data_IF_556215676012
#
_entry.id   IF_556215676012
#
_cell.length_a   1.000
_cell.length_b   1.000
_cell.length_c   1.000
_cell.angle_alpha   90.00
_cell.angle_beta   90.00
_cell.angle_gamma   90.00
#
_symmetry.space_group_name_H-M   'P 1'
#
loop_
_entity.id
_entity.type
_entity.pdbx_description
1 polymer ?
#
# COMPACT_ATOMS: atom_id res chain seq x y z
N UNK A 1 -3.35 -19.25 -1.18
CA UNK A 1 -2.48 -20.34 -2.03
C UNK A 1 -2.45 -20.59 -3.38
N UNK A 2 -4.34 -20.83 -3.73
CA UNK A 2 -4.89 -20.78 -5.12
C UNK A 2 -4.66 -20.29 -6.18
N UNK A 3 -4.23 -18.90 -5.86
CA UNK A 3 -4.31 -17.76 -6.91
C UNK A 3 -3.18 -16.70 -6.64
N UNK A 4 -1.98 -17.55 -6.16
CA UNK A 4 -0.77 -17.12 -5.91
C UNK A 4 -0.48 -16.18 -6.86
N UNK A 5 -0.18 -16.95 -8.34
CA UNK A 5 0.21 -16.13 -9.40
C UNK A 5 -0.40 -15.12 -10.28
N UNK A 6 -1.74 -15.17 -9.90
CA UNK A 6 -2.76 -13.67 -10.35
C UNK A 6 -2.18 -12.74 -9.43
N UNK A 7 -2.20 -13.04 -7.70
CA UNK A 7 -1.91 -11.81 -7.13
C UNK A 7 -0.50 -11.54 -7.52
N UNK A 8 0.47 -11.99 -7.52
CA UNK A 8 1.79 -11.94 -7.85
C UNK A 8 2.18 -10.99 -9.58
N UNK A 9 1.38 -11.57 -10.29
CA UNK A 9 1.65 -10.68 -11.73
C UNK A 9 0.72 -9.06 -10.77
N UNK A 10 -0.24 -9.13 -10.07
CA UNK A 10 -0.62 -7.26 -9.81
C UNK A 10 0.59 -6.84 -8.77
N UNK A 11 1.24 -7.36 -7.79
CA UNK A 11 2.52 -7.05 -6.89
C UNK A 11 3.47 -6.60 -7.60
N UNK A 12 3.45 -7.71 -9.00
CA UNK A 12 4.83 -7.16 -9.77
C UNK A 12 4.69 -6.04 -10.40
N UNK A 13 3.45 -5.92 -11.15
CA UNK A 13 3.13 -4.06 -11.63
C UNK A 13 3.98 -3.14 -10.54
N UNK A 14 2.44 -2.93 -9.29
CA UNK A 14 2.98 -2.17 -8.44
C UNK A 14 4.69 -1.96 -8.12
N UNK A 15 5.37 -3.05 -8.08
CA UNK A 15 7.25 -3.19 -7.60
C UNK A 15 7.36 -2.21 -8.96
N UNK A 16 7.60 -2.67 -10.35
CA UNK A 16 7.51 -2.04 -11.49
C UNK A 16 6.96 0.01 -11.38
N UNK A 17 6.41 -0.19 -11.46
CA UNK A 17 5.49 1.17 -10.87
C UNK A 17 6.58 2.00 -9.88
N UNK A 18 6.60 1.33 -8.46
CA UNK A 18 7.74 2.40 -7.96
C UNK A 18 9.03 2.72 -8.10
N UNK A 19 9.63 1.53 -8.73
CA UNK A 19 11.21 1.53 -9.26
C UNK A 19 10.77 2.56 -10.53
N UNK A 20 10.01 3.04 -11.06
CA UNK A 20 9.97 3.94 -12.31
C UNK A 20 9.54 5.76 -12.01
N UNK A 21 10.14 5.84 -12.89
CA UNK A 21 9.71 7.52 -12.67
C UNK A 21 8.66 8.24 -12.75
N UNK A 22 7.87 9.07 -12.11
CA UNK A 22 8.64 9.81 -11.18
C UNK A 22 8.98 9.14 -9.71
N UNK A 23 8.58 7.94 -9.30
CA UNK A 23 8.59 7.61 -8.07
C UNK A 23 10.26 7.35 -7.41
N UNK A 24 10.68 6.49 -8.43
CA UNK A 24 11.93 6.13 -7.72
C UNK A 24 12.07 5.59 -6.68
N UNK A 25 11.23 4.73 -5.82
CA UNK A 25 11.01 4.42 -4.44
C UNK A 25 12.29 3.82 -4.46
N UNK A 26 13.29 4.07 -2.75
CA UNK A 26 14.41 3.83 -2.66
C UNK A 26 14.15 2.28 -2.10
N UNK A 27 13.14 1.45 -1.93
CA UNK A 27 12.96 0.34 -1.86
C UNK A 27 14.03 -0.75 -2.30
N UNK A 28 14.07 -1.68 -1.72
CA UNK A 28 15.00 -2.77 -1.23
C UNK A 28 14.49 -3.86 -2.15
N UNK A 29 14.82 -5.05 -2.35
CA UNK A 29 14.59 -6.39 -2.44
C UNK A 29 12.99 -6.46 -2.72
N UNK A 30 12.39 -6.19 -3.49
CA UNK A 30 11.28 -6.90 -3.29
C UNK A 30 10.84 -8.00 -4.09
N UNK A 31 11.09 -8.51 -3.48
CA UNK A 31 10.93 -10.25 -4.16
C UNK A 31 9.74 -10.65 -4.55
N UNK A 32 9.55 -12.01 -4.77
CA UNK A 32 8.72 -12.93 -4.72
C UNK A 32 8.05 -13.18 -3.21
N UNK A 33 8.86 -13.90 -3.25
CA UNK A 33 9.20 -14.65 -1.51
C UNK A 33 8.49 -13.71 -0.69
N UNK A 34 9.53 -12.41 -0.13
CA UNK A 34 9.05 -11.33 0.88
C UNK A 34 7.54 -10.83 0.46
N UNK A 35 6.87 -11.05 -0.41
CA UNK A 35 5.37 -10.35 -1.04
C UNK A 35 4.65 -11.62 -0.45
N UNK A 36 5.07 -12.71 -0.57
CA UNK A 36 4.38 -14.00 0.06
C UNK A 36 4.17 -14.54 1.43
N UNK A 37 5.49 -14.50 2.14
CA UNK A 37 5.70 -14.23 3.09
C UNK A 37 4.94 -12.92 3.56
N UNK A 38 4.80 -11.80 3.48
CA UNK A 38 3.71 -10.59 4.36
C UNK A 38 2.43 -10.93 3.58
N UNK A 39 2.02 -11.21 2.72
CA UNK A 39 0.46 -11.84 2.06
C UNK A 39 0.42 -13.07 3.19
N UNK A 40 0.95 -14.06 3.27
CA UNK A 40 0.17 -15.25 4.15
C UNK A 40 0.92 -14.53 6.15
N UNK A 41 0.89 -13.52 5.88
CA UNK A 41 0.96 -13.26 7.62
C UNK A 41 -0.30 -13.61 8.10
N UNK A 42 -0.50 -13.63 9.10
CA UNK A 42 -1.88 -13.62 10.00
C UNK A 42 -2.62 -12.34 10.59
N UNK A 43 -1.31 -11.59 10.53
CA UNK A 43 -1.60 -10.38 10.94
C UNK A 43 -2.06 -9.32 9.67
N UNK A 44 -1.74 -9.85 8.05
CA UNK A 44 -1.82 -9.13 6.88
C UNK A 44 -3.47 -9.94 6.38
N UNK A 45 -4.19 -9.25 6.04
CA UNK A 45 -5.14 -9.17 4.74
C UNK A 45 -5.38 -8.72 3.71
N UNK A 46 -5.12 -9.18 2.42
CA UNK A 46 -5.09 -9.51 1.53
C UNK A 46 -6.69 -9.51 0.69
N UNK A 47 -7.40 -8.28 0.50
CA UNK A 47 -8.58 -8.59 -0.05
C UNK A 47 -8.51 -8.03 -1.64
N UNK A 48 -9.14 -8.72 -2.63
CA UNK A 48 -9.31 -8.78 -4.13
C UNK A 48 -10.72 -8.68 -4.87
N UNK A 49 -10.74 -8.25 -5.72
CA UNK A 49 -11.76 -7.91 -6.38
C UNK A 49 -12.09 -8.38 -7.37
N UNK A 50 -12.90 -9.46 -8.41
CA UNK A 50 -13.12 -10.45 -8.97
C UNK A 50 -14.08 -9.56 -10.27
N UNK A 51 -13.50 -10.17 -11.29
CA UNK A 51 -14.60 -9.30 -12.57
C UNK A 51 -15.88 -10.93 -12.41
N UNK A 52 -16.62 -10.33 -13.21
CA UNK A 52 -18.01 -11.17 -13.44
C UNK A 52 -17.22 -12.88 -14.58
N UNK A 53 -16.03 -12.66 -14.74
CA UNK A 53 -15.51 -13.83 -15.49
C UNK A 53 -14.21 -14.78 -14.68
N UNK A 54 -14.01 -14.14 -13.08
CA UNK A 54 -13.41 -15.09 -12.08
C UNK A 54 -11.93 -14.39 -12.19
N UNK A 55 -11.69 -13.43 -12.84
CA UNK A 55 -10.26 -12.72 -12.89
C UNK A 55 -9.95 -11.75 -11.89
N UNK A 56 -9.07 -11.42 -11.04
CA UNK A 56 -8.21 -10.74 -10.05
C UNK A 56 -8.26 -9.72 -10.95
N UNK A 57 -9.08 -8.85 -10.67
CA UNK A 57 -8.74 -7.02 -11.27
C UNK A 57 -8.62 -5.84 -10.43
N UNK A 58 -8.24 -6.07 -9.14
CA UNK A 58 -8.01 -5.62 -8.69
C UNK A 58 -7.54 -5.99 -7.11
N UNK A 59 -6.95 -5.39 -6.34
CA UNK A 59 -6.29 -5.74 -5.00
C UNK A 59 -6.49 -4.73 -3.82
N UNK A 60 -6.07 -4.86 -2.31
CA UNK A 60 -5.74 -4.18 -1.39
C UNK A 60 -5.77 -4.77 -0.05
N UNK A 61 -4.41 -4.62 0.54
CA UNK A 61 -4.18 -4.88 1.46
C UNK A 61 -4.40 -3.82 2.87
N UNK A 62 -4.45 -4.96 4.03
CA UNK A 62 -4.59 -4.21 5.63
C UNK A 62 -4.02 -4.74 6.67
N UNK A 63 -3.17 -4.59 7.28
CA UNK A 63 -2.33 -5.03 8.14
C UNK A 63 -2.51 -4.49 9.63
N UNK A 64 -2.57 -4.97 10.66
CA UNK A 64 -2.75 -4.87 12.49
C UNK A 64 -1.35 -4.25 12.51
N UNK A 65 -0.34 -4.52 12.33
CA UNK A 65 1.46 -3.72 12.55
C UNK A 65 0.95 -2.25 12.53
N UNK A 66 1.50 -1.32 13.20
CA UNK A 66 1.98 -0.32 13.29
C UNK A 66 3.13 -0.07 13.91
N UNK A 67 3.77 0.45 12.67
CA UNK A 67 4.81 1.10 13.18
C UNK A 67 4.94 2.25 13.57
N UNK A 68 3.72 3.00 13.45
CA UNK A 68 3.49 4.95 13.58
C UNK A 68 4.33 4.95 14.99
N UNK A 69 4.47 5.55 15.54
CA UNK A 69 4.57 6.28 17.11
C UNK A 69 3.75 6.41 17.35
N UNK A 70 2.89 7.51 16.83
CA UNK A 70 1.79 8.57 17.46
C UNK A 70 0.52 8.23 16.88
N UNK A 71 0.61 6.64 16.38
CA UNK A 71 -0.79 5.92 16.44
C UNK A 71 -0.50 4.43 17.31
N UNK A 72 0.40 4.47 18.77
CA UNK A 72 0.54 3.50 19.04
C UNK A 72 -1.06 2.74 19.71
N UNK A 73 -1.72 2.43 19.30
CA UNK A 73 -2.92 2.05 19.31
C UNK A 73 -3.32 0.64 18.46
N UNK A 74 -3.74 -0.35 19.23
CA UNK A 74 -4.25 -1.62 18.94
C UNK A 74 -5.69 -1.41 17.99
N UNK A 75 -6.07 -0.38 17.92
CA UNK A 75 -7.26 0.16 17.19
C UNK A 75 -7.06 0.61 16.00
N UNK A 76 -5.78 0.84 15.58
CA UNK A 76 -5.27 1.53 14.54
C UNK A 76 -5.06 0.05 13.28
N UNK A 77 -5.24 0.53 12.17
CA UNK A 77 -4.74 -0.55 10.79
C UNK A 77 -4.09 0.41 9.86
N UNK A 78 -2.82 -0.09 9.35
CA UNK A 78 -2.66 0.03 8.12
C UNK A 78 -3.13 -0.45 7.20
N UNK A 79 -3.29 0.96 5.77
CA UNK A 79 -3.69 0.15 4.40
C UNK A 79 -2.83 0.64 3.80
N UNK A 80 -2.86 0.03 2.56
CA UNK A 80 -1.00 -0.03 1.49
C UNK A 80 -1.12 -0.72 0.71
N UNK A 81 -0.78 -1.73 0.02
CA UNK A 81 -0.35 -2.08 -1.19
C UNK A 81 -1.99 -2.19 -1.76
N UNK A 82 -2.46 -1.00 -2.72
CA UNK A 82 -3.83 -0.67 -3.40
C UNK A 82 -3.17 -1.05 -4.93
N UNK A 83 -3.84 -2.15 -5.49
CA UNK A 83 -4.08 -2.25 -6.89
C UNK A 83 -4.54 -2.31 -8.13
N UNK A 84 -5.16 -1.44 -8.64
CA UNK A 84 -6.70 -1.78 -9.79
C UNK A 84 -5.84 -1.91 -11.20
N UNK A 85 -6.08 -3.21 -12.00
CA UNK A 85 -5.74 -3.01 -13.22
C UNK A 85 -5.96 -1.75 -14.18
N UNK A 86 -5.35 -1.69 -15.03
CA UNK A 86 -5.56 -0.56 -16.07
C UNK A 86 -6.54 -0.54 -16.87
N UNK A 87 -6.81 -1.15 -17.18
CA UNK A 87 -8.39 -1.28 -18.22
C UNK A 87 -9.83 -1.23 -17.04
N UNK A 88 -9.70 -1.17 -15.40
CA UNK A 88 -10.55 -0.90 -14.89
C UNK A 88 -10.29 0.55 -14.03
N UNK A 89 -9.02 1.40 -14.22
CA UNK A 89 -9.34 2.30 -13.78
C UNK A 89 -9.92 4.09 -14.55
N UNK A 90 -10.21 4.20 -13.61
CA UNK A 90 -11.05 5.46 -13.92
C UNK A 90 -12.75 5.04 -13.17
N UNK A 91 -12.59 3.60 -12.59
CA UNK A 91 -14.05 3.46 -12.33
C UNK A 91 -13.98 3.47 -10.61
N UNK A 92 -15.08 2.99 -10.16
CA UNK A 92 -15.07 3.28 -8.77
C UNK A 92 -14.21 1.87 -8.17
N UNK A 93 -13.84 1.24 -8.82
CA UNK A 93 -13.89 -0.19 -8.11
C UNK A 93 -12.22 0.13 -6.85
N UNK A 94 -11.10 1.43 -6.99
CA UNK A 94 -10.70 1.60 -5.91
C UNK A 94 -11.00 2.22 -4.54
N UNK A 95 -12.19 3.19 -5.09
CA UNK A 95 -13.05 3.38 -3.95
C UNK A 95 -13.78 2.13 -3.42
N UNK A 96 -14.36 1.20 -3.84
CA UNK A 96 -15.26 0.27 -3.28
C UNK A 96 -14.05 -0.56 -2.82
N UNK A 97 -13.05 -1.29 -3.35
CA UNK A 97 -11.92 -1.68 -2.36
C UNK A 97 -11.76 -1.44 -0.78
N UNK A 98 -11.19 0.06 -0.77
CA UNK A 98 -11.13 0.45 0.15
C UNK A 98 -12.24 1.25 0.98
N UNK A 99 -13.35 0.86 0.38
CA UNK A 99 -14.50 1.17 1.28
C UNK A 99 -15.05 -0.36 2.09
N UNK A 100 -14.58 -1.70 1.26
CA UNK A 100 -14.45 -2.79 1.99
C UNK A 100 -13.81 -2.96 2.96
N UNK A 101 -12.40 -2.97 3.31
CA UNK A 101 -11.68 -2.68 4.36
C UNK A 101 -11.97 -1.68 5.48
N UNK A 102 -12.71 -0.06 5.23
CA UNK A 102 -12.86 0.08 6.47
C UNK A 102 -14.31 -0.15 7.17
N UNK A 103 -15.26 -1.05 5.95
CA UNK A 103 -16.52 -1.89 6.39
C UNK A 103 -15.84 -3.13 7.75
N UNK A 104 -14.43 -3.90 6.39
CA UNK A 104 -14.10 -5.47 7.45
C UNK A 104 -13.33 -4.46 8.90
N UNK A 105 -12.64 -3.70 9.07
CA UNK A 105 -11.91 -3.63 10.18
C UNK A 105 -12.44 -2.80 10.97
N UNK A 106 -13.69 -2.29 10.76
CA UNK A 106 -14.40 -1.43 11.45
C UNK A 106 -15.13 -2.81 12.55
N UNK A 107 -15.82 -4.03 11.78
CA UNK A 107 -16.30 -5.15 12.45
C UNK A 107 -14.87 -6.10 13.28
N UNK A 108 -13.97 -5.47 13.35
CA UNK A 108 -12.81 -5.89 14.08
C UNK A 108 -12.72 -5.13 15.31
N UNK A 109 -13.22 -3.74 15.81
CA UNK A 109 -13.38 -2.45 16.97
C UNK A 109 -11.97 -1.88 16.19
N UNK A 110 -11.26 -1.29 14.88
CA UNK A 110 -10.60 -0.83 14.33
C UNK A 110 -11.14 0.62 14.50
N UNK A 111 -10.71 1.31 14.68
CA UNK A 111 -11.30 2.89 15.11
C UNK A 111 -10.11 4.09 13.73
N UNK A 112 -8.96 3.59 13.40
CA UNK A 112 -8.24 4.62 12.80
C UNK A 112 -7.60 3.68 11.56
N UNK A 113 -7.51 3.95 10.39
CA UNK A 113 -6.79 3.67 9.34
C UNK A 113 -5.90 4.83 8.87
N UNK A 114 -4.41 4.29 8.35
CA UNK A 114 -3.57 4.92 7.97
C UNK A 114 -2.77 4.48 6.86
N UNK A 115 -2.21 5.39 6.44
CA UNK A 115 -2.01 4.56 5.22
C UNK A 115 -0.56 5.71 4.51
N UNK A 116 0.64 4.73 4.24
CA UNK A 116 1.93 5.69 3.90
C UNK A 116 2.25 5.01 2.50
N UNK A 117 2.85 6.75 1.41
CA UNK A 117 2.59 6.67 0.56
C UNK A 117 3.88 7.78 -0.12
N UNK A 118 4.48 6.95 -0.92
CA UNK A 118 5.71 7.98 -1.58
C UNK A 118 4.86 9.26 -1.98
N UNK A 119 5.66 10.29 -1.60
CA UNK A 119 5.20 11.95 -2.17
C UNK A 119 5.47 11.99 -3.47
N UNK A 120 6.06 11.55 -4.19
CA UNK A 120 6.83 11.64 -5.86
C UNK A 120 5.66 10.76 -6.66
N UNK A 121 4.56 9.88 -5.73
CA UNK A 121 3.47 9.55 -6.59
C UNK A 121 2.09 9.79 -6.98
N UNK A 122 2.05 10.88 -8.06
CA UNK A 122 1.18 11.37 -8.16
C UNK A 122 -0.21 10.81 -7.98
N UNK A 123 -0.17 9.41 -8.50
CA UNK A 123 -1.23 8.82 -8.23
C UNK A 123 -2.12 8.24 -7.02
N UNK A 124 -0.58 7.97 -5.59
CA UNK A 124 -1.07 7.59 -4.70
C UNK A 124 -1.30 8.78 -4.10
N UNK A 125 -0.87 10.02 -4.12
CA UNK A 125 -1.02 11.11 -3.26
C UNK A 125 -2.31 11.89 -4.19
N UNK A 126 -3.28 11.27 -5.62
CA UNK A 126 -4.52 11.61 -5.75
C UNK A 126 -5.20 11.59 -5.23
N UNK A 127 -5.43 9.69 -5.11
CA UNK A 127 -5.83 8.68 -4.37
C UNK A 127 -6.60 9.07 -3.30
N UNK A 128 -5.18 9.09 -2.26
CA UNK A 128 -5.10 8.93 -0.84
C UNK A 128 -5.68 10.41 -0.38
N UNK A 129 -5.00 11.54 -0.32
CA UNK A 129 -5.24 12.46 -0.80
C UNK A 129 -7.17 13.02 -0.27
N UNK A 130 -7.88 12.08 -1.34
CA UNK A 130 -9.20 12.32 -1.22
C UNK A 130 -9.75 11.61 0.20
N UNK A 131 -9.29 11.16 0.78
CA UNK A 131 -10.33 10.36 1.68
C UNK A 131 -9.47 9.71 3.40
N UNK A 132 -7.77 10.62 3.21
CA UNK A 132 -6.93 10.64 4.49
C UNK A 132 -6.53 12.09 4.68
N UNK A 133 -6.30 12.39 5.76
CA UNK A 133 -5.85 13.63 6.34
C UNK A 133 -4.36 13.59 6.42
N UNK A 134 -3.29 14.26 5.53
CA UNK A 134 -1.87 14.46 5.85
C UNK A 134 -1.53 14.34 7.75
N UNK A 135 -0.98 13.55 7.97
CA UNK A 135 -0.76 13.58 9.20
C UNK A 135 0.78 13.43 9.74
N UNK A 136 1.83 12.42 8.75
CA UNK A 136 3.30 12.46 9.25
C UNK A 136 3.87 12.81 7.84
N UNK A 137 5.34 13.21 8.05
CA UNK A 137 6.18 13.17 6.89
C UNK A 137 7.45 12.52 7.39
N UNK A 138 7.88 12.01 6.40
CA UNK A 138 8.91 10.67 6.54
C UNK A 138 10.53 10.94 5.28
N UNK A 139 11.37 11.27 6.46
CA UNK A 139 12.37 11.62 5.78
C UNK A 139 13.78 10.56 5.87
N UNK A 140 14.06 10.30 4.72
CA UNK A 140 14.84 8.92 3.75
C UNK A 140 16.63 10.22 4.14
N UNK A 141 17.59 9.41 4.33
CA UNK A 141 19.01 9.90 4.09
C UNK A 141 19.69 8.68 3.74
N UNK A 142 20.32 8.96 2.72
CA UNK A 142 21.59 7.45 2.58
C UNK A 142 23.08 8.50 3.22
N UNK A 143 23.58 7.19 4.06
CA UNK A 143 24.67 8.02 5.05
C UNK A 143 26.20 7.82 4.32
N UNK A 144 25.80 7.30 3.04
CA UNK A 144 27.15 6.79 2.23
C UNK A 144 27.49 8.46 1.42
N UNK A 145 29.02 8.60 1.99
CA UNK A 145 28.95 9.83 1.05
C UNK A 145 28.77 11.02 1.25
N UNK A 146 28.22 11.47 2.66
CA UNK A 146 27.75 12.30 2.71
C UNK A 146 28.90 13.69 3.46
N UNK A 147 29.23 14.33 2.52
CA UNK A 147 29.86 15.96 3.24
C UNK A 147 28.96 17.10 4.09
N UNK A 148 28.75 17.33 4.90
CA UNK A 148 28.15 18.37 5.32
C UNK A 148 28.88 19.94 4.67
N UNK A 149 28.22 20.45 3.58
CA UNK A 149 28.51 21.54 3.19
C UNK A 149 28.13 22.99 4.38
N UNK A 150 28.82 23.10 4.85
CA UNK A 150 28.31 24.10 6.48
C UNK A 150 28.27 25.19 5.00
N UNK A 151 27.23 25.52 4.67
CA UNK A 151 26.82 26.72 3.71
C UNK A 151 26.65 27.94 5.69
N UNK A 152 27.77 28.42 5.31
CA UNK A 152 27.55 30.01 6.05
C UNK A 152 26.59 30.74 5.79
#
# INVERSE_FOLDING_TARGET
>A
EKRWDEIWTLTDAIIKHLKQAPVFYPGHEFTEQVYKEFFMDSETNLHIALSKDDEIIGMIESNSESDVFAFHSTKSVNVGEIYVMPKYRGSSLSKDLLQFVIEHEKQKDARYLWVGHGTANPNARGFWNKYFKTYQYELVRTIKNIKFTNSV
#
